data_IF_564944961927
#
_entry.id   IF_564944961927
#
_cell.length_a   1.000
_cell.length_b   1.000
_cell.length_c   1.000
_cell.angle_alpha   90.00
_cell.angle_beta   90.00
_cell.angle_gamma   90.00
#
_symmetry.space_group_name_H-M   'P 1'
#
loop_
_entity.id
_entity.type
_entity.pdbx_description
1 polymer ?
#
# COMPACT_ATOMS: atom_id res chain seq x y z
N UNK A 1 -23.53 -8.17 0.03
CA UNK A 1 -22.39 -8.37 1.01
C UNK A 1 -20.96 -8.19 0.69
N UNK A 2 -19.92 -7.79 1.42
CA UNK A 2 -18.27 -7.28 0.46
C UNK A 2 -17.87 -8.84 0.87
N UNK A 3 -17.51 -9.13 -0.85
CA UNK A 3 -16.43 -9.85 -0.97
C UNK A 3 -14.51 -9.41 -0.92
N UNK A 4 -14.68 -8.33 -0.78
CA UNK A 4 -13.62 -7.67 -1.00
C UNK A 4 -13.32 -6.79 -0.36
N UNK A 5 -12.71 -6.21 1.01
CA UNK A 5 -12.02 -5.22 1.92
C UNK A 5 -10.43 -4.46 0.96
N UNK A 6 -10.87 -3.07 0.58
CA UNK A 6 -9.21 -2.40 0.50
C UNK A 6 -8.87 -2.01 1.25
N UNK A 7 -7.67 -1.77 1.78
CA UNK A 7 -6.79 -0.99 2.53
C UNK A 7 -5.84 -0.59 2.01
N UNK A 8 -5.69 0.88 1.87
CA UNK A 8 -4.65 2.02 1.59
C UNK A 8 -3.90 1.65 3.42
N UNK A 9 -2.59 1.34 3.09
CA UNK A 9 -1.80 1.97 3.91
C UNK A 9 -0.62 3.04 3.56
N UNK A 10 -0.09 3.58 4.38
CA UNK A 10 1.26 4.18 4.28
C UNK A 10 2.02 3.72 4.68
N UNK A 11 2.12 2.74 5.42
CA UNK A 11 2.98 1.62 6.14
C UNK A 11 3.77 2.14 7.45
N UNK A 12 2.87 3.49 8.21
CA UNK A 12 3.00 4.35 9.79
C UNK A 12 2.87 3.15 10.55
N UNK A 13 3.42 3.74 11.65
CA UNK A 13 2.99 2.97 13.02
C UNK A 13 1.24 3.15 13.48
N UNK A 14 0.73 4.52 12.87
CA UNK A 14 -0.77 4.94 12.67
C UNK A 14 -1.57 3.89 12.54
N UNK A 15 -0.74 3.60 11.06
CA UNK A 15 -2.16 2.26 10.28
C UNK A 15 -2.59 0.71 10.45
N UNK A 16 -1.21 0.47 11.97
CA UNK A 16 -1.70 -0.54 12.59
C UNK A 16 -3.06 -1.14 13.44
N UNK A 17 -3.83 0.25 13.76
CA UNK A 17 -5.23 -0.08 14.51
C UNK A 17 -6.37 -0.67 13.17
N UNK A 18 -5.76 0.35 12.28
CA UNK A 18 -6.52 0.05 10.82
C UNK A 18 -6.71 -1.10 9.88
N UNK A 19 -5.11 -1.82 10.25
CA UNK A 19 -4.90 -3.45 9.88
C UNK A 19 -5.59 -4.45 10.61
N UNK A 20 -5.37 -4.79 12.10
CA UNK A 20 -6.07 -5.20 12.37
C UNK A 20 -7.63 -4.70 12.35
N UNK A 21 -8.53 -4.19 12.35
CA UNK A 21 -9.89 -3.91 12.02
C UNK A 21 -10.61 -4.35 10.66
N UNK A 22 -9.19 -4.51 9.72
CA UNK A 22 -9.51 -4.53 8.23
C UNK A 22 -9.61 -6.19 8.10
N UNK A 23 -8.39 -7.00 9.07
CA UNK A 23 -8.50 -8.65 9.33
C UNK A 23 -9.95 -9.00 9.94
N UNK A 24 -10.40 -8.60 11.07
CA UNK A 24 -11.48 -8.76 12.10
C UNK A 24 -12.62 -8.30 11.20
N UNK A 25 -13.17 -7.62 9.98
CA UNK A 25 -13.60 -7.85 9.13
C UNK A 25 -14.03 -8.72 8.33
N UNK A 26 -12.89 -9.23 7.53
CA UNK A 26 -12.61 -9.97 6.50
C UNK A 26 -12.30 -11.44 7.34
N UNK A 27 -12.45 -12.09 8.55
CA UNK A 27 -12.51 -13.16 9.43
C UNK A 27 -14.13 -13.18 9.38
N UNK A 28 -15.09 -12.19 9.98
CA UNK A 28 -15.99 -12.68 9.82
C UNK A 28 -16.71 -12.86 8.51
N UNK A 29 -16.68 -12.24 7.61
CA UNK A 29 -17.29 -11.90 6.34
C UNK A 29 -16.90 -13.29 4.95
N UNK A 30 -15.89 -13.39 5.52
CA UNK A 30 -14.94 -14.69 4.60
C UNK A 30 -14.56 -13.70 3.24
N UNK A 31 -14.31 -12.88 3.46
CA UNK A 31 -14.08 -11.91 2.53
C UNK A 31 -12.17 -11.70 2.26
N UNK A 32 -11.77 -11.51 1.40
CA UNK A 32 -10.43 -11.37 0.83
C UNK A 32 -10.10 -9.44 0.69
N UNK A 33 -8.81 -9.70 1.69
CA UNK A 33 -7.88 -7.83 1.77
C UNK A 33 -7.04 -7.43 0.78
N UNK A 34 -6.92 -6.90 0.27
CA UNK A 34 -6.52 -6.34 -0.80
C UNK A 34 -5.48 -4.98 0.03
N UNK A 35 -4.67 -4.98 0.04
CA UNK A 35 -3.54 -3.93 0.70
C UNK A 35 -2.76 -3.06 -0.59
N UNK A 36 -2.90 -1.81 -0.76
CA UNK A 36 -2.47 -0.95 -1.87
C UNK A 36 -1.83 0.10 -0.56
N UNK A 37 0.07 -0.04 -0.93
CA UNK A 37 0.58 1.88 -0.57
C UNK A 37 0.97 2.35 -1.82
N UNK A 38 0.62 3.80 -1.23
CA UNK A 38 0.88 4.43 -2.71
C UNK A 38 2.02 5.76 -2.10
N UNK A 39 2.84 5.42 -2.80
CA UNK A 39 4.42 6.32 -2.55
C UNK A 39 3.84 7.77 -3.94
N UNK A 40 3.58 8.62 -3.48
CA UNK A 40 3.33 10.16 -3.81
C UNK A 40 5.07 10.64 -4.31
N UNK A 41 5.37 10.48 -5.52
CA UNK A 41 6.81 11.22 -5.49
C UNK A 41 6.69 13.00 -5.70
N UNK A 42 5.33 13.34 -6.23
CA UNK A 42 5.27 14.38 -6.28
C UNK A 42 5.32 15.64 -5.28
N UNK A 43 5.26 14.57 -3.78
CA UNK A 43 5.76 15.58 -2.51
C UNK A 43 7.31 15.94 -2.24
N UNK A 44 8.03 15.49 -3.68
CA UNK A 44 9.55 15.62 -3.97
C UNK A 44 9.66 16.56 -5.14
N UNK A 45 8.93 16.93 -5.84
CA UNK A 45 9.13 17.96 -7.40
C UNK A 45 9.62 18.79 -7.43
N UNK A 46 9.97 19.44 -6.49
CA UNK A 46 11.03 20.66 -5.74
C UNK A 46 12.44 20.53 -5.42
N UNK A 47 12.73 19.08 -5.84
CA UNK A 47 14.25 18.23 -5.16
C UNK A 47 14.70 18.61 -6.87
N UNK A 48 16.29 18.73 -6.75
CA UNK A 48 16.78 18.56 -8.21
C UNK A 48 16.70 16.82 -8.88
N UNK A 49 16.43 16.51 -10.09
CA UNK A 49 16.03 15.80 -11.03
C UNK A 49 17.12 14.38 -10.73
N UNK A 50 18.26 14.98 -9.78
CA UNK A 50 19.00 14.13 -10.17
C UNK A 50 18.67 13.26 -8.87
N UNK A 51 18.08 13.68 -7.61
CA UNK A 51 17.75 12.92 -6.43
C UNK A 51 16.37 12.58 -6.71
N UNK A 52 15.21 12.15 -7.51
CA UNK A 52 14.20 11.42 -8.05
C UNK A 52 14.62 10.02 -7.83
N UNK A 53 15.52 9.69 -8.60
CA UNK A 53 15.83 8.14 -8.55
C UNK A 53 15.54 6.71 -7.12
N UNK A 54 16.61 8.33 -5.90
CA UNK A 54 17.06 7.44 -4.66
C UNK A 54 15.80 7.48 -3.67
N UNK A 55 15.06 8.63 -4.22
CA UNK A 55 13.71 8.99 -3.53
C UNK A 55 12.68 7.29 -3.66
N UNK A 56 12.28 7.83 -5.24
CA UNK A 56 11.96 7.05 -5.60
C UNK A 56 12.22 5.15 -4.96
N UNK A 57 13.27 4.62 -5.01
CA UNK A 57 13.82 3.44 -4.22
C UNK A 57 13.65 3.57 -2.74
N UNK A 58 13.55 4.33 -2.28
CA UNK A 58 13.34 4.43 -0.73
C UNK A 58 12.42 4.15 -0.57
N UNK A 59 11.40 4.68 -1.09
CA UNK A 59 9.37 5.15 -1.09
C UNK A 59 9.12 3.78 -1.91
N UNK A 60 9.62 2.95 -2.82
CA UNK A 60 9.60 1.69 -3.44
C UNK A 60 9.37 0.27 -1.93
N UNK A 61 10.91 0.66 -1.62
CA UNK A 61 11.37 -0.18 -0.33
C UNK A 61 10.28 -0.57 0.86
N UNK A 62 10.00 0.80 1.33
CA UNK A 62 8.86 1.23 2.31
C UNK A 62 7.67 1.04 1.82
N UNK A 63 6.54 0.72 0.80
CA UNK A 63 5.88 0.07 0.55
C UNK A 63 5.69 -1.16 0.20
N UNK A 64 7.26 -1.83 0.23
CA UNK A 64 7.43 -3.69 -0.27
C UNK A 64 7.62 -3.89 1.20
N UNK A 65 7.88 -3.03 2.70
CA UNK A 65 7.93 -3.37 4.14
C UNK A 65 6.33 -2.95 4.55
N UNK A 66 5.72 -1.91 3.44
CA UNK A 66 4.14 -1.44 4.33
C UNK A 66 3.36 -3.06 4.00
N UNK A 67 3.55 -3.85 2.98
CA UNK A 67 2.59 -5.15 2.59
C UNK A 67 3.96 -6.42 2.84
N UNK A 68 4.67 -6.37 3.78
CA UNK A 68 5.12 -7.58 4.32
C UNK A 68 4.59 -8.29 4.90
N UNK A 69 4.13 -9.76 4.64
CA UNK A 69 3.77 -10.46 5.72
C UNK A 69 1.58 -10.97 4.99
N UNK A 70 1.61 -10.00 3.77
CA UNK A 70 0.37 -10.28 3.17
C UNK A 70 0.62 -10.97 1.37
N UNK A 71 -0.04 -12.41 2.05
CA UNK A 71 0.46 -13.75 0.23
C UNK A 71 -0.19 -12.68 -0.53
N UNK A 72 0.82 -12.52 -1.50
CA UNK A 72 0.41 -11.73 -2.82
C UNK A 72 -0.91 -13.03 -3.48
N UNK A 73 -2.02 -12.25 -4.13
CA UNK A 73 -2.72 -12.78 -4.97
C UNK A 73 -1.72 -12.37 -6.36
N UNK A 74 -1.65 -13.25 -6.80
CA UNK A 74 -1.24 -13.69 -8.03
C UNK A 74 -0.87 -12.54 -9.41
N UNK A 75 0.12 -11.75 -9.58
CA UNK A 75 0.21 -10.14 -9.32
C UNK A 75 -1.08 -9.75 -10.28
N UNK A 76 -2.07 -9.10 -9.58
CA UNK A 76 -2.63 -7.92 -9.77
C UNK A 76 -2.50 -7.04 -10.54
N UNK A 77 -2.91 -6.38 -11.63
CA UNK A 77 -2.21 -5.66 -12.40
C UNK A 77 -1.82 -4.03 -11.56
N UNK A 78 -0.88 -3.58 -11.64
CA UNK A 78 -0.30 -2.31 -11.17
C UNK A 78 -1.49 -1.08 -11.14
N UNK A 79 -2.12 -0.83 -10.42
CA UNK A 79 -2.92 0.45 -10.77
C UNK A 79 -1.91 1.66 -10.58
N UNK A 80 -1.21 1.91 -12.32
CA UNK A 80 -0.98 3.68 -12.57
C UNK A 80 -2.37 4.36 -11.89
N UNK A 81 -2.12 4.87 -10.95
CA UNK A 81 -2.98 6.38 -10.99
C UNK A 81 -2.62 7.23 -12.62
N UNK A 82 -3.63 7.33 -13.20
CA UNK A 82 -3.26 8.22 -14.38
C UNK A 82 -3.85 9.39 -13.44
N UNK A 83 -3.11 10.48 -13.72
CA UNK A 83 -3.32 12.42 -13.22
C UNK A 83 -4.53 12.62 -14.19
#
# INVERSE_FOLDING_TARGET
MYETVFLPTDGSPATEPVVERARGVATRRDAAVHVLDVADDRAFLTMDDDRIPTVTERLQAEGERATEGVPSPDAAPRLTAEE
#
